data_IF_005399136841
#
_entry.id   IF_005399136841
#
_cell.length_a   1.000
_cell.length_b   1.000
_cell.length_c   1.000
_cell.angle_alpha   90.00
_cell.angle_beta   90.00
_cell.angle_gamma   90.00
#
_symmetry.space_group_name_H-M   'P 1'
#
loop_
_entity.id
_entity.type
_entity.pdbx_description
1 polymer ?
#
# COMPACT_ATOMS: atom_id res chain seq x y z
N UNK A 1 8.76 23.28 -18.23
CA UNK A 1 9.56 22.27 -18.77
C UNK A 1 11.02 21.46 -17.73
N UNK A 2 11.49 22.28 -17.05
CA UNK A 2 12.78 21.65 -16.17
C UNK A 2 12.23 20.80 -15.07
N UNK A 3 10.86 21.03 -14.31
CA UNK A 3 10.28 20.03 -13.20
C UNK A 3 9.95 18.69 -14.34
N UNK A 4 9.30 18.32 -15.01
CA UNK A 4 8.79 17.23 -16.09
C UNK A 4 9.63 16.27 -16.32
N UNK A 5 10.83 16.95 -17.34
CA UNK A 5 12.53 15.95 -17.03
C UNK A 5 12.90 14.94 -15.28
N UNK A 6 12.59 15.97 -14.63
CA UNK A 6 13.06 15.71 -13.21
C UNK A 6 12.50 14.38 -12.58
N UNK A 7 10.98 14.89 -12.89
CA UNK A 7 10.15 13.48 -12.34
C UNK A 7 10.59 12.29 -13.42
N UNK A 8 10.61 12.18 -14.82
CA UNK A 8 10.48 11.30 -15.55
C UNK A 8 12.19 10.76 -15.45
N UNK A 9 13.14 11.56 -14.69
CA UNK A 9 14.50 10.83 -14.62
C UNK A 9 14.34 9.99 -12.97
N UNK A 10 13.90 10.38 -12.41
CA UNK A 10 13.75 9.93 -10.94
C UNK A 10 12.84 8.68 -11.28
N UNK A 11 11.72 8.20 -12.13
CA UNK A 11 10.92 7.25 -12.58
C UNK A 11 12.25 6.31 -13.15
N UNK A 12 12.92 6.99 -14.19
CA UNK A 12 13.96 5.90 -15.07
C UNK A 12 14.70 5.25 -14.11
N UNK A 13 15.74 6.08 -13.67
CA UNK A 13 16.65 6.07 -12.42
C UNK A 13 16.69 5.40 -11.38
N UNK A 14 15.34 4.88 -10.57
CA UNK A 14 14.84 4.45 -9.48
C UNK A 14 14.14 3.44 -9.83
N UNK A 15 12.72 3.46 -10.35
CA UNK A 15 12.24 2.61 -10.46
C UNK A 15 12.24 1.53 -11.63
N UNK A 16 12.97 2.28 -13.32
CA UNK A 16 13.24 1.35 -14.23
C UNK A 16 12.34 1.60 -15.28
N UNK A 17 11.14 2.26 -15.22
CA UNK A 17 10.57 2.52 -15.79
C UNK A 17 10.73 3.88 -17.12
N UNK A 18 10.35 3.93 -18.20
CA UNK A 18 10.56 5.05 -19.02
C UNK A 18 9.18 5.55 -19.15
N UNK A 19 8.37 5.60 -18.83
CA UNK A 19 7.01 6.28 -18.71
C UNK A 19 6.34 6.33 -17.63
N UNK A 20 5.05 7.01 -17.11
CA UNK A 20 4.21 6.73 -16.28
C UNK A 20 2.89 6.09 -17.00
N UNK A 21 2.45 5.78 -16.28
CA UNK A 21 1.00 4.93 -16.46
C UNK A 21 0.00 6.18 -16.45
N UNK A 22 -1.15 5.82 -17.39
CA UNK A 22 -2.07 6.77 -17.74
C UNK A 22 -2.88 7.30 -15.73
N UNK A 23 -3.11 8.34 -15.88
CA UNK A 23 -3.52 9.36 -14.33
C UNK A 23 -2.34 9.33 -13.76
N UNK A 24 -1.04 7.98 -13.44
CA UNK A 24 0.07 8.76 -12.35
C UNK A 24 0.69 10.26 -12.45
N UNK A 25 0.81 10.86 -13.77
CA UNK A 25 1.69 11.90 -14.24
C UNK A 25 0.76 13.08 -13.33
N UNK A 26 -0.73 13.21 -13.43
CA UNK A 26 -1.71 13.87 -13.15
C UNK A 26 -1.34 14.22 -11.61
N UNK A 27 -1.39 13.09 -11.06
CA UNK A 27 -1.30 12.64 -9.41
C UNK A 27 -0.10 13.28 -9.40
N UNK A 28 0.80 13.05 -9.91
CA UNK A 28 1.90 13.34 -8.94
C UNK A 28 2.16 15.04 -9.20
N UNK A 29 2.00 15.47 -10.33
CA UNK A 29 2.10 16.86 -10.68
C UNK A 29 0.91 17.93 -9.69
N UNK A 30 -0.03 17.53 -9.80
CA UNK A 30 -0.53 18.04 -8.24
C UNK A 30 -0.28 17.76 -6.83
N UNK A 31 0.49 16.83 -6.25
CA UNK A 31 1.41 16.30 -5.12
C UNK A 31 2.95 17.82 -5.09
N UNK A 32 3.30 17.91 -6.57
CA UNK A 32 4.45 18.39 -6.66
C UNK A 32 4.00 20.26 -6.66
N UNK A 33 2.71 20.32 -7.01
CA UNK A 33 2.42 21.45 -7.07
C UNK A 33 1.73 22.12 -5.20
N UNK A 34 2.49 21.22 -4.39
CA UNK A 34 1.37 21.56 -3.15
C UNK A 34 0.38 21.31 -3.06
N UNK A 35 -0.84 20.61 -3.62
CA UNK A 35 -2.17 20.22 -3.65
C UNK A 35 -2.21 18.90 -2.88
N UNK A 36 -3.28 18.38 -2.25
CA UNK A 36 -3.89 17.64 -2.01
C UNK A 36 -4.10 16.62 -3.19
N UNK A 37 -4.06 15.04 -2.79
CA UNK A 37 -4.67 14.00 -3.40
C UNK A 37 -5.49 13.35 -3.09
N UNK A 38 -6.53 12.71 -3.85
CA UNK A 38 -7.10 11.46 -3.36
C UNK A 38 -7.19 10.88 -4.62
N UNK A 39 -6.29 9.44 -4.64
CA UNK A 39 -6.08 8.09 -5.99
C UNK A 39 -6.82 7.44 -5.35
N UNK A 40 -8.07 6.91 -6.67
CA UNK A 40 -8.59 5.78 -6.54
C UNK A 40 -7.94 4.80 -7.56
N UNK A 41 -7.36 3.73 -7.07
CA UNK A 41 -6.62 3.06 -8.66
C UNK A 41 -6.43 1.60 -7.94
N UNK A 42 -7.06 0.18 -9.07
CA UNK A 42 -7.21 -0.74 -8.72
C UNK A 42 -5.35 -1.15 -8.42
N UNK A 43 -5.53 -2.42 -7.66
CA UNK A 43 -4.02 -2.59 -7.48
C UNK A 43 -3.32 -2.98 -8.48
N UNK A 44 -2.14 -3.06 -8.24
CA UNK A 44 -1.16 -3.27 -9.64
C UNK A 44 -0.97 -1.78 -10.57
N UNK A 45 -2.09 -1.00 -10.49
CA UNK A 45 -2.37 0.59 -11.10
C UNK A 45 -0.89 1.14 -11.02
N UNK A 46 -0.16 0.95 -9.88
CA UNK A 46 1.34 1.56 -9.77
C UNK A 46 0.52 2.49 -8.59
N UNK A 47 -0.26 2.37 -7.81
CA UNK A 47 -0.12 3.27 -6.11
C UNK A 47 0.78 3.69 -5.94
N UNK A 48 1.85 3.28 -5.86
CA UNK A 48 3.14 3.47 -5.06
C UNK A 48 3.59 4.52 -5.90
N UNK A 49 4.17 4.34 -6.95
CA UNK A 49 4.87 5.39 -7.82
C UNK A 49 4.51 6.75 -7.68
N UNK A 50 3.11 6.77 -7.45
CA UNK A 50 2.50 8.53 -7.17
C UNK A 50 2.65 9.34 -6.41
N UNK A 51 2.95 8.62 -5.34
CA UNK A 51 3.83 9.28 -3.96
C UNK A 51 5.06 9.10 -3.92
N UNK A 52 6.00 7.99 -4.06
CA UNK A 52 7.30 7.50 -3.98
C UNK A 52 8.06 8.71 -5.34
N UNK A 53 7.64 8.47 -6.32
CA UNK A 53 8.50 9.91 -6.91
C UNK A 53 8.59 11.26 -6.39
N UNK A 54 7.33 11.95 -5.98
CA UNK A 54 7.07 13.43 -5.12
C UNK A 54 7.87 13.40 -4.01
N UNK A 55 8.06 12.15 -3.00
CA UNK A 55 8.88 11.95 -1.86
C UNK A 55 10.38 12.22 -2.00
N UNK A 56 10.64 11.93 -3.29
CA UNK A 56 12.12 11.75 -3.95
C UNK A 56 12.29 13.20 -4.42
N UNK A 57 11.80 14.01 -5.03
CA UNK A 57 11.59 14.93 -5.52
C UNK A 57 11.56 15.83 -4.36
N UNK A 58 10.66 16.71 -2.79
CA UNK A 58 10.65 16.84 -2.05
C UNK A 58 12.03 17.06 -1.15
N UNK A 59 12.50 18.31 -0.63
CA UNK A 59 13.49 18.14 0.53
C UNK A 59 13.11 17.94 1.73
N UNK A 60 11.90 17.77 1.79
CA UNK A 60 11.27 17.17 3.25
C UNK A 60 11.14 15.27 3.00
N UNK A 61 11.04 15.22 4.57
CA UNK A 61 10.27 13.39 4.75
C UNK A 61 9.08 13.66 3.94
N UNK A 62 8.66 12.46 3.57
CA UNK A 62 7.42 11.80 3.55
C UNK A 62 6.81 10.75 4.30
N UNK A 63 5.92 10.82 4.87
CA UNK A 63 5.32 9.72 6.36
C UNK A 63 4.25 9.25 5.13
N UNK A 64 3.74 7.74 5.16
CA UNK A 64 3.84 7.12 4.48
C UNK A 64 2.86 5.95 5.56
N UNK A 65 1.31 6.28 5.76
CA UNK A 65 0.84 5.32 6.72
C UNK A 65 0.12 4.40 6.19
N UNK A 66 0.45 3.44 6.29
CA UNK A 66 -0.20 1.77 5.61
C UNK A 66 -0.60 0.80 6.77
N UNK A 67 -1.46 -0.11 6.93
CA UNK A 67 -2.01 -0.61 7.53
C UNK A 67 -1.67 -2.23 7.67
N UNK A 68 -0.93 -2.14 6.59
CA UNK A 68 -0.22 -3.63 6.43
C UNK A 68 1.30 -3.64 6.56
N UNK A 69 1.45 -4.44 7.93
CA UNK A 69 3.33 -4.65 8.04
C UNK A 69 3.68 -5.27 7.33
N UNK A 70 2.97 -6.70 6.74
CA UNK A 70 3.90 -7.32 5.39
C UNK A 70 4.39 -6.44 4.28
N UNK A 71 3.72 -5.34 3.78
CA UNK A 71 3.68 -4.52 2.80
C UNK A 71 4.49 -3.50 3.04
N UNK A 72 4.70 -2.73 4.47
CA UNK A 72 5.30 -1.82 4.63
C UNK A 72 7.05 -2.35 4.36
N UNK A 73 6.92 -3.93 4.64
CA UNK A 73 8.75 -4.47 4.94
C UNK A 73 8.73 -4.55 3.26
N UNK A 74 7.79 -4.92 2.49
CA UNK A 74 8.53 -5.21 1.58
C UNK A 74 8.44 -3.73 0.70
N UNK A 75 7.87 -3.10 1.04
CA UNK A 75 7.68 -1.38 -0.22
C UNK A 75 9.19 -0.91 0.47
N UNK A 76 9.41 -1.04 2.16
CA UNK A 76 10.98 -0.36 2.17
C UNK A 76 12.34 -1.06 1.84
N UNK A 77 12.00 -2.58 1.84
CA UNK A 77 13.13 -3.76 0.82
C UNK A 77 13.04 -2.82 -0.50
N UNK A 78 12.04 -3.04 -1.12
CA UNK A 78 12.74 -2.14 -2.42
C UNK A 78 13.18 -1.02 -2.97
N UNK A 79 12.56 0.09 -2.44
CA UNK A 79 13.46 1.15 -2.00
C UNK A 79 14.80 1.21 -1.73
N UNK A 80 15.07 0.76 -0.58
CA UNK A 80 16.80 0.24 -0.49
C UNK A 80 17.18 -0.67 -0.91
N UNK A 81 17.18 -1.79 -1.90
CA UNK A 81 17.50 -2.66 -3.09
C UNK A 81 17.82 -1.57 -4.05
N UNK A 82 16.48 -0.17 -4.42
CA UNK A 82 17.14 0.66 -5.64
C UNK A 82 18.06 1.91 -4.95
N UNK A 83 18.59 1.63 -3.69
CA UNK A 83 19.28 2.79 -3.53
C UNK A 83 19.05 3.86 -2.48
N UNK A 84 17.57 3.83 -2.31
CA UNK A 84 16.44 5.18 -1.68
C UNK A 84 16.61 4.78 -0.25
N UNK A 85 16.95 5.46 0.70
CA UNK A 85 17.11 5.02 2.05
C UNK A 85 15.85 5.23 2.85
N UNK A 86 15.03 4.39 3.11
CA UNK A 86 13.43 4.34 3.50
C UNK A 86 13.47 3.42 5.23
N UNK A 87 12.41 3.85 5.96
CA UNK A 87 12.31 2.77 7.13
C UNK A 87 10.85 2.48 7.32
N UNK A 88 10.55 1.98 8.01
CA UNK A 88 9.65 1.37 8.54
C UNK A 88 9.22 1.44 10.01
N UNK A 89 8.34 1.75 10.74
CA UNK A 89 7.92 2.07 12.07
C UNK A 89 6.79 1.07 12.13
N UNK A 90 6.25 0.02 12.71
CA UNK A 90 5.48 -0.36 13.23
C UNK A 90 5.89 -1.47 14.70
N UNK A 91 4.79 -2.34 14.97
CA UNK A 91 4.62 -3.36 16.26
C UNK A 91 6.00 -4.31 16.48
N UNK A 92 6.30 -4.67 15.51
CA UNK A 92 7.88 -6.01 15.46
C UNK A 92 8.61 -5.13 16.22
N UNK A 93 8.97 -4.06 15.76
CA UNK A 93 10.33 -3.24 16.10
C UNK A 93 10.02 -2.96 17.51
N UNK A 94 11.52 -3.32 17.93
CA UNK A 94 11.71 -2.81 19.56
C UNK A 94 11.52 -1.23 19.44
N UNK A 95 11.92 -0.72 20.80
CA UNK A 95 11.90 0.72 21.13
C UNK A 95 12.79 1.38 21.20
N UNK A 96 14.35 0.66 21.09
CA UNK A 96 15.32 0.95 20.57
C UNK A 96 15.63 0.73 18.73
N UNK A 97 15.18 0.06 18.14
CA UNK A 97 14.84 0.23 16.90
C UNK A 97 13.91 1.39 16.44
N UNK A 98 12.86 1.66 17.29
CA UNK A 98 12.27 3.04 16.99
C UNK A 98 13.08 4.15 17.04
N UNK A 99 13.64 4.23 17.92
CA UNK A 99 14.02 5.42 18.84
C UNK A 99 15.40 5.84 17.45
N UNK A 100 16.31 4.50 16.78
CA UNK A 100 17.23 4.76 15.92
C UNK A 100 16.27 4.99 14.79
N UNK A 101 15.70 4.61 14.49
CA UNK A 101 14.68 4.75 13.06
C UNK A 101 14.04 6.48 13.07
N UNK A 102 13.62 7.01 13.90
CA UNK A 102 13.50 8.05 14.19
C UNK A 102 14.41 9.17 14.33
N UNK A 103 15.42 9.13 15.02
CA UNK A 103 16.61 9.64 15.16
C UNK A 103 17.39 10.19 13.57
N UNK A 104 17.30 8.81 13.03
CA UNK A 104 18.22 8.87 11.29
C UNK A 104 17.11 9.74 10.49
N UNK A 105 15.91 9.72 10.76
CA UNK A 105 15.14 9.97 10.04
C UNK A 105 15.12 11.65 10.00
N UNK A 106 15.02 12.36 11.51
CA UNK A 106 15.42 13.43 11.49
C UNK A 106 16.70 14.08 11.36
N UNK A 107 17.76 13.64 11.40
CA UNK A 107 18.85 13.82 10.21
C UNK A 107 18.72 13.80 8.50
N UNK A 108 17.78 13.42 8.18
CA UNK A 108 17.55 13.23 6.43
C UNK A 108 18.01 12.13 5.84
N UNK A 109 18.17 11.04 6.92
CA UNK A 109 18.92 9.62 6.37
C UNK A 109 18.06 8.87 5.43
N UNK A 110 16.92 9.27 5.56
CA UNK A 110 15.62 8.92 5.20
C UNK A 110 14.23 9.59 4.58
N UNK A 111 14.03 9.29 3.34
CA UNK A 111 13.05 10.01 2.31
C UNK A 111 11.99 9.97 2.60
N UNK A 112 11.88 8.70 3.04
CA UNK A 112 10.38 7.72 3.09
C UNK A 112 10.18 6.95 4.18
N UNK A 113 9.40 7.38 5.30
CA UNK A 113 9.26 6.57 6.57
C UNK A 113 7.91 6.08 6.34
N UNK A 114 7.50 5.19 6.37
CA UNK A 114 6.37 4.32 6.59
C UNK A 114 5.85 3.77 8.08
N UNK A 115 4.69 4.06 8.23
CA UNK A 115 4.21 4.15 9.98
C UNK A 115 3.00 3.59 9.91
N UNK A 116 2.95 2.17 11.20
CA UNK A 116 2.14 1.70 11.16
C UNK A 116 0.71 2.63 12.00
N UNK A 117 -0.91 2.30 11.82
CA UNK A 117 -1.75 3.60 12.32
C UNK A 117 -1.57 4.00 14.33
N UNK A 118 -1.04 2.99 14.62
CA UNK A 118 -1.23 2.37 16.17
C UNK A 118 -0.23 3.54 16.87
N UNK A 119 1.01 3.65 16.12
CA UNK A 119 1.90 4.33 16.37
C UNK A 119 2.16 5.84 16.03
N UNK A 120 0.90 6.44 15.53
CA UNK A 120 1.07 8.04 15.06
C UNK A 120 0.55 8.62 16.54
N UNK A 121 0.52 8.37 17.58
CA UNK A 121 0.24 9.05 18.73
C UNK A 121 1.20 8.88 19.26
N UNK A 122 1.74 8.01 19.71
CA UNK A 122 3.48 7.25 20.74
C UNK A 122 3.61 8.76 20.91
N UNK A 123 4.36 9.35 22.01
CA UNK A 123 5.16 10.09 22.62
C UNK A 123 6.71 10.73 21.19
N UNK A 124 6.98 9.72 21.13
CA UNK A 124 8.20 9.87 20.70
C UNK A 124 8.00 9.89 19.01
N UNK A 125 7.02 9.56 18.50
CA UNK A 125 6.63 9.90 17.21
C UNK A 125 5.78 11.22 16.38
N UNK A 126 5.20 11.86 18.22
CA UNK A 126 4.52 12.88 17.66
C UNK A 126 6.29 13.92 17.90
N UNK A 127 7.18 13.57 18.94
CA UNK A 127 8.16 14.46 19.06
C UNK A 127 8.98 14.83 17.66
N UNK A 128 8.99 13.32 17.12
CA UNK A 128 9.54 13.27 15.32
C UNK A 128 8.84 14.10 14.45
N UNK A 129 7.74 14.20 14.53
CA UNK A 129 6.91 14.92 13.57
C UNK A 129 6.68 16.10 14.10
N UNK A 130 6.59 16.84 15.24
CA UNK A 130 7.50 18.39 15.92
C UNK A 130 8.69 18.42 15.33
N UNK A 131 9.38 17.89 14.93
CA UNK A 131 10.81 18.66 14.96
C UNK A 131 11.67 17.88 13.21
N UNK A 132 10.84 17.21 12.78
CA UNK A 132 11.36 16.74 11.58
C UNK A 132 10.47 17.71 10.30
N UNK A 133 11.53 17.82 9.59
CA UNK A 133 10.79 18.66 8.18
C UNK A 133 10.21 18.03 7.43
N UNK A 134 8.80 17.95 7.48
CA UNK A 134 7.86 16.83 6.59
C UNK A 134 7.25 17.42 5.31
N UNK A 135 7.55 17.09 4.69
CA UNK A 135 6.45 17.71 3.35
C UNK A 135 5.24 16.80 2.35
N UNK A 136 5.40 15.74 3.23
CA UNK A 136 4.21 14.92 2.52
C UNK A 136 3.55 13.85 4.00
N UNK A 137 2.80 13.99 4.04
CA UNK A 137 1.75 12.43 4.40
C UNK A 137 1.08 11.89 3.13
N UNK A 138 1.08 10.83 3.11
CA UNK A 138 0.85 9.91 2.58
C UNK A 138 -0.37 8.66 3.06
N UNK A 139 -1.82 8.21 2.46
CA UNK A 139 -2.42 8.07 3.72
C UNK A 139 -3.00 6.16 2.44
N UNK A 140 -2.40 5.37 2.48
CA UNK A 140 -2.40 4.23 1.89
C UNK A 140 -3.74 3.33 2.60
N UNK A 141 -4.20 2.73 1.54
CA UNK A 141 -5.44 1.94 2.02
C UNK A 141 -6.56 2.94 2.54
N UNK A 142 -6.46 4.26 2.28
CA UNK A 142 -7.27 5.23 2.41
C UNK A 142 -8.78 4.66 3.34
N UNK A 143 -9.40 4.06 2.25
CA UNK A 143 -10.89 3.16 2.40
C UNK A 143 -11.04 3.02 4.33
N UNK A 144 -9.55 2.59 4.73
CA UNK A 144 -9.86 2.24 6.31
C UNK A 144 -10.10 3.39 6.68
N UNK A 145 -10.24 4.17 6.55
CA UNK A 145 -10.78 5.69 7.28
C UNK A 145 -12.58 5.34 7.31
N UNK A 146 -13.04 5.19 6.05
CA UNK A 146 -14.61 5.10 6.16
C UNK A 146 -15.02 3.75 6.94
N UNK A 147 -16.10 4.14 7.75
CA UNK A 147 -16.99 3.09 8.58
C UNK A 147 -17.93 1.82 7.67
N UNK A 148 -17.84 2.78 6.14
CA UNK A 148 -18.45 2.00 5.16
C UNK A 148 -17.95 1.74 4.22
N UNK A 149 -16.41 1.40 4.76
CA UNK A 149 -15.34 0.85 4.04
C UNK A 149 -15.02 -0.66 4.18
N UNK A 150 -14.24 -1.33 2.94
CA UNK A 150 -14.41 -3.24 3.60
C UNK A 150 -13.57 -3.17 4.55
N UNK A 151 -13.10 -2.62 5.24
CA UNK A 151 -11.92 -3.19 6.36
C UNK A 151 -11.66 -1.68 7.14
N UNK A 152 -12.62 -1.60 7.89
CA UNK A 152 -12.59 -0.07 8.46
C UNK A 152 -11.79 -0.05 10.24
N UNK A 153 -11.02 0.79 10.21
CA UNK A 153 -9.90 0.46 11.31
C UNK A 153 -9.82 2.39 11.73
N UNK A 154 -10.39 2.27 13.37
CA UNK A 154 -10.44 2.77 14.26
C UNK A 154 -9.46 3.47 14.34
N UNK A 155 -8.32 3.15 14.43
CA UNK A 155 -6.66 3.38 14.21
C UNK A 155 -6.42 4.50 13.11
N UNK A 156 -6.77 4.44 11.94
CA UNK A 156 -6.69 5.83 10.86
C UNK A 156 -7.64 6.76 11.50
N UNK A 157 -8.62 6.76 12.33
CA UNK A 157 -8.91 8.51 12.41
C UNK A 157 -7.55 8.79 13.43
N UNK A 158 -6.66 8.58 13.91
CA UNK A 158 -5.48 9.22 14.40
C UNK A 158 -4.77 10.02 13.30
N UNK A 159 -5.14 10.09 11.97
CA UNK A 159 -3.74 10.65 11.35
C UNK A 159 -4.92 11.89 11.13
N UNK A 160 -6.18 11.93 11.44
CA UNK A 160 -6.70 13.67 11.43
C UNK A 160 -5.93 14.07 12.51
N UNK A 161 -5.90 13.59 13.90
CA UNK A 161 -5.31 14.38 14.97
C UNK A 161 -3.64 15.05 14.51
N UNK A 162 -3.11 13.87 13.88
CA UNK A 162 -1.60 13.96 13.24
C UNK A 162 -1.66 15.07 12.64
N UNK A 163 -2.49 15.31 11.44
CA UNK A 163 -2.30 16.17 10.25
C UNK A 163 -2.10 17.53 11.38
N UNK A 164 -3.53 17.89 12.13
CA UNK A 164 -3.57 18.64 13.26
C UNK A 164 -2.52 19.07 13.75
N UNK A 165 -1.70 18.33 13.96
CA UNK A 165 -0.72 18.62 14.73
C UNK A 165 0.90 19.25 13.82
N UNK A 166 0.64 19.44 12.95
CA UNK A 166 2.41 19.92 12.18
C UNK A 166 2.21 21.77 12.08
N UNK A 167 3.77 21.71 12.47
CA UNK A 167 2.96 23.53 12.84
C UNK A 167 3.09 24.30 11.08
N UNK A 168 3.63 23.36 10.16
CA UNK A 168 3.19 23.62 8.73
C UNK A 168 2.56 22.52 8.35
N UNK A 169 0.97 22.46 7.76
CA UNK A 169 0.22 21.12 7.20
C UNK A 169 0.79 21.13 5.78
N UNK A 170 1.84 19.36 5.85
CA UNK A 170 2.19 18.88 4.75
C UNK A 170 1.37 18.63 3.73
N UNK A 171 1.62 18.96 2.26
CA UNK A 171 0.90 17.72 1.20
C UNK A 171 0.28 16.69 1.75
N UNK A 172 -1.66 16.49 1.93
CA UNK A 172 -2.01 14.52 1.84
C UNK A 172 -2.51 14.18 0.80
N UNK A 173 -1.71 13.09 0.63
CA UNK A 173 -2.35 11.85 -0.31
C UNK A 173 -2.93 11.06 0.50
N UNK A 174 -4.08 10.74 -0.66
CA UNK A 174 -4.72 9.41 0.08
C UNK A 174 -5.25 8.44 -1.53
N UNK A 175 -4.87 6.98 -0.76
CA UNK A 175 -4.90 6.06 -1.78
C UNK A 175 -5.56 5.15 -1.27
N UNK A 176 -6.55 4.38 -2.68
CA UNK A 176 -6.75 3.20 -2.34
C UNK A 176 -7.39 2.52 -3.57
N UNK A 177 -7.51 1.19 -3.52
CA UNK A 177 -7.82 0.26 -4.80
C UNK A 177 -9.37 0.56 -5.08
N UNK A 178 -10.11 0.49 -3.84
CA UNK A 178 -11.45 0.75 -3.94
C UNK A 178 -12.38 1.47 -3.29
N UNK A 179 -13.24 2.56 -3.47
CA UNK A 179 -13.96 3.34 -2.83
C UNK A 179 -15.89 3.84 -3.36
N UNK A 180 -16.51 3.59 -2.81
CA UNK A 180 -17.97 4.13 -3.92
C UNK A 180 -17.74 5.43 -3.41
N UNK A 181 -18.94 6.41 -3.98
CA UNK A 181 -19.19 6.97 -3.59
C UNK A 181 -18.95 7.71 -2.37
N UNK A 182 -20.14 7.20 -1.18
CA UNK A 182 -19.85 7.32 -0.14
C UNK A 182 -18.46 7.22 0.76
N UNK A 183 -17.67 6.24 0.67
CA UNK A 183 -16.45 5.85 0.64
C UNK A 183 -14.93 7.40 0.31
N UNK A 184 -15.46 7.74 -1.10
CA UNK A 184 -14.76 8.67 -1.49
C UNK A 184 -14.93 9.72 -0.73
N UNK A 185 -16.21 10.61 -0.22
CA UNK A 185 -16.62 11.62 0.36
C UNK A 185 -16.08 11.32 1.60
N UNK A 186 -16.20 9.95 2.44
CA UNK A 186 -15.71 9.98 3.89
C UNK A 186 -14.33 10.10 3.94
N UNK A 187 -13.61 9.99 2.86
CA UNK A 187 -11.76 10.10 3.03
C UNK A 187 -11.64 11.61 2.91
N UNK A 188 -12.62 12.39 1.94
CA UNK A 188 -12.21 13.64 1.75
C UNK A 188 -11.91 14.88 2.87
N UNK A 189 -13.62 14.51 3.30
CA UNK A 189 -14.12 14.98 4.34
C UNK A 189 -13.40 14.69 5.60
N UNK A 190 -13.19 13.28 6.05
CA UNK A 190 -12.75 13.37 7.66
C UNK A 190 -10.82 13.46 7.81
N UNK A 191 -10.17 13.32 6.21
CA UNK A 191 -9.09 13.72 6.31
C UNK A 191 -8.73 14.94 6.30
N UNK A 192 -9.92 15.84 5.70
CA UNK A 192 -9.58 17.40 5.64
C UNK A 192 -8.69 17.81 4.91
N UNK A 193 -9.37 17.11 3.18
CA UNK A 193 -8.42 17.12 2.19
C UNK A 193 -8.67 18.77 1.21
N UNK A 194 -7.94 20.03 1.21
CA UNK A 194 -7.92 20.76 0.72
C UNK A 194 -7.66 20.67 -0.95
N UNK A 195 -9.04 21.07 -1.34
CA UNK A 195 -9.14 21.43 -2.99
C UNK A 195 -8.62 19.93 -3.61
N UNK A 196 -8.70 18.72 -2.73
CA UNK A 196 -7.96 17.39 -3.75
C UNK A 196 -8.30 17.85 -5.46
N UNK A 197 -6.63 17.18 -5.83
CA UNK A 197 -7.42 16.62 -7.30
C UNK A 197 -7.44 15.42 -7.20
N UNK A 198 -8.52 14.61 -7.42
CA UNK A 198 -8.98 13.36 -7.34
C UNK A 198 -9.19 12.77 -9.08
N UNK A 199 -8.51 11.73 -8.45
CA UNK A 199 -8.32 10.25 -9.91
C UNK A 199 -8.41 8.87 -9.74
N UNK A 200 -9.89 8.88 -10.34
CA UNK A 200 -10.82 8.08 -10.39
C UNK A 200 -10.24 7.02 -11.57
N UNK A 201 -9.16 5.67 -11.96
CA UNK A 201 -8.58 5.26 -13.01
C UNK A 201 -9.92 3.89 -13.13
N UNK A 202 -10.09 3.60 -14.48
CA UNK A 202 -10.62 2.08 -14.39
C UNK A 202 -10.63 1.18 -14.13
N UNK A 203 -11.83 0.40 -13.26
CA UNK A 203 -11.24 -0.92 -13.05
C UNK A 203 -11.42 -2.19 -13.99
N UNK A 204 -11.58 -1.45 -15.42
CA UNK A 204 -11.84 -2.31 -16.26
C UNK A 204 -9.98 -2.78 -16.86
N UNK A 205 -9.50 -4.26 -16.58
CA UNK A 205 -8.37 -5.08 -16.60
C UNK A 205 -8.52 -5.94 -18.17
N UNK A 206 -8.59 -5.18 -19.55
CA UNK A 206 -8.48 -6.06 -20.42
C UNK A 206 -7.86 -7.12 -20.75
N UNK A 207 -6.82 -7.34 -19.81
CA UNK A 207 -5.58 -8.48 -19.54
C UNK A 207 -6.64 -9.85 -18.39
N UNK A 208 -7.29 -9.37 -17.84
CA UNK A 208 -7.96 -10.50 -17.21
C UNK A 208 -9.71 -11.20 -17.54
N UNK A 209 -9.66 -12.26 -17.49
CA UNK A 209 -10.71 -12.87 -17.78
C UNK A 209 -11.40 -13.89 -16.33
N UNK A 210 -12.52 -13.32 -16.80
CA UNK A 210 -13.70 -13.95 -15.58
C UNK A 210 -14.68 -14.85 -15.88
N UNK A 211 -14.51 -15.98 -15.20
CA UNK A 211 -15.85 -17.01 -15.68
C UNK A 211 -16.47 -17.45 -14.11
N UNK A 212 -17.44 -17.49 -14.33
CA UNK A 212 -18.27 -18.60 -13.44
C UNK A 212 -19.04 -19.45 -13.58
N UNK A 213 -18.34 -20.86 -13.29
CA UNK A 213 -19.11 -21.96 -13.27
C UNK A 213 -19.84 -22.59 -12.47
N UNK A 214 -21.08 -22.84 -12.16
CA UNK A 214 -22.39 -23.37 -11.44
C UNK A 214 -22.06 -24.80 -11.87
N UNK A 215 -21.47 -25.43 -10.31
CA UNK A 215 -20.85 -27.43 -10.61
C UNK A 215 -21.50 -27.48 -9.32
N UNK A 216 -22.19 -28.56 -8.82
CA UNK A 216 -21.88 -29.38 -8.04
C UNK A 216 -20.65 -30.28 -7.65
N UNK A 217 -19.86 -30.11 -8.40
CA UNK A 217 -18.50 -31.21 -8.67
C UNK A 217 -17.22 -30.35 -8.54
N UNK A 218 -17.09 -29.80 -7.46
CA UNK A 218 -16.09 -28.40 -7.73
C UNK A 218 -14.72 -28.92 -7.27
N UNK A 219 -14.47 -30.09 -6.99
CA UNK A 219 -13.05 -30.68 -6.88
C UNK A 219 -12.59 -31.10 -8.29
N UNK A 220 -13.51 -31.80 -9.38
CA UNK A 220 -13.21 -32.07 -10.40
C UNK A 220 -13.14 -30.87 -11.34
N UNK A 221 -13.88 -29.80 -11.24
CA UNK A 221 -13.71 -28.74 -11.97
C UNK A 221 -12.59 -28.11 -11.84
N UNK A 222 -11.42 -28.24 -10.47
CA UNK A 222 -10.18 -27.41 -9.94
C UNK A 222 -9.64 -28.31 -11.05
N UNK A 223 -9.87 -29.72 -10.78
CA UNK A 223 -8.45 -30.64 -11.43
C UNK A 223 -8.34 -30.69 -12.68
N UNK A 224 -10.03 -30.61 -13.84
CA UNK A 224 -10.01 -30.10 -15.22
C UNK A 224 -9.13 -28.89 -15.38
N UNK A 225 -9.32 -27.63 -14.58
CA UNK A 225 -9.31 -26.33 -14.87
C UNK A 225 -7.06 -26.56 -14.99
N UNK A 226 -7.03 -27.11 -13.72
CA UNK A 226 -5.29 -27.20 -13.42
C UNK A 226 -4.79 -27.92 -14.52
N UNK A 227 -5.53 -29.37 -15.24
CA UNK A 227 -5.24 -29.91 -16.07
C UNK A 227 -5.15 -29.16 -17.78
N UNK A 228 -5.72 -28.48 -17.59
CA UNK A 228 -5.66 -27.77 -19.05
C UNK A 228 -4.77 -26.43 -19.05
N UNK A 229 -4.42 -25.97 -17.89
CA UNK A 229 -3.51 -24.99 -17.50
C UNK A 229 -2.11 -25.56 -17.08
N UNK A 230 -1.56 -26.06 -17.17
CA UNK A 230 -0.59 -27.67 -16.35
C UNK A 230 1.06 -26.35 -16.99
N UNK A 231 1.95 -26.18 -16.18
CA UNK A 231 2.66 -25.40 -16.31
C UNK A 231 2.73 -24.11 -15.71
N UNK A 232 1.16 -23.07 -15.60
CA UNK A 232 0.90 -22.34 -14.59
C UNK A 232 1.08 -22.32 -13.23
N UNK A 233 0.93 -21.07 -12.85
CA UNK A 233 1.12 -20.96 -11.69
C UNK A 233 -0.30 -20.25 -10.99
N UNK A 234 -1.12 -20.88 -10.23
CA UNK A 234 -2.41 -20.78 -9.74
C UNK A 234 -2.41 -20.23 -8.10
N UNK A 235 -3.81 -19.42 -7.68
CA UNK A 235 -3.86 -19.73 -6.42
C UNK A 235 -5.84 -19.63 -6.44
N UNK A 236 -5.79 -20.41 -5.28
CA UNK A 236 -7.19 -21.47 -5.34
C UNK A 236 -7.45 -20.51 -3.51
N UNK A 237 -9.13 -19.60 -3.84
CA UNK A 237 -9.39 -19.14 -2.53
C UNK A 237 -10.53 -20.22 -1.91
N UNK A 238 -10.70 -20.58 -1.06
CA UNK A 238 -11.42 -21.00 -0.16
C UNK A 238 -12.32 -20.78 1.04
N UNK A 239 -13.66 -20.78 1.14
CA UNK A 239 -14.00 -20.22 2.27
C UNK A 239 -14.05 -20.24 3.78
N UNK A 240 -13.79 -21.39 3.90
CA UNK A 240 -12.77 -21.87 5.29
C UNK A 240 -11.55 -22.44 5.12
N UNK A 241 -11.28 -22.40 6.33
CA UNK A 241 -9.91 -23.43 6.56
C UNK A 241 -10.00 -24.67 6.31
N UNK A 242 -10.85 -25.46 6.70
CA UNK A 242 -11.29 -26.97 6.78
C UNK A 242 -10.66 -27.45 4.82
N UNK A 243 -11.76 -25.95 4.07
CA UNK A 243 -11.52 -26.18 2.56
C UNK A 243 -10.44 -25.85 2.12
N UNK A 244 -9.39 -25.12 2.55
CA UNK A 244 -8.22 -25.09 2.16
C UNK A 244 -7.82 -26.66 2.53
N UNK A 245 -7.42 -27.28 3.46
CA UNK A 245 -7.09 -28.48 3.90
C UNK A 245 -7.37 -29.89 3.09
N UNK A 246 -9.06 -29.56 2.81
CA UNK A 246 -8.86 -30.51 2.28
C UNK A 246 -8.92 -30.56 0.26
N UNK A 247 -8.53 -29.21 -0.21
CA UNK A 247 -8.18 -28.57 -1.47
C UNK A 247 -6.53 -29.47 -1.40
N UNK A 248 -6.54 -28.71 -0.61
CA UNK A 248 -4.84 -28.80 -0.47
C UNK A 248 -4.35 -30.59 -0.53
N UNK A 249 -5.14 -31.75 0.13
CA UNK A 249 -4.92 -32.80 0.28
C UNK A 249 -5.60 -33.42 -1.07
N UNK A 250 -6.31 -33.30 -1.75
CA UNK A 250 -6.94 -33.29 -3.17
C UNK A 250 -5.93 -33.43 -4.30
N UNK A 251 -5.34 -32.20 -3.66
CA UNK A 251 -4.31 -31.78 -5.05
C UNK A 251 -2.84 -32.61 -4.95
N UNK A 252 -2.81 -33.00 -3.65
CA UNK A 252 -1.42 -33.54 -3.27
C UNK A 252 -1.79 -35.28 -3.56
N UNK A 253 -2.89 -35.69 -3.27
CA UNK A 253 -3.49 -36.91 -3.72
C UNK A 253 -3.33 -37.32 -5.13
N UNK A 254 -4.13 -36.27 -6.14
CA UNK A 254 -3.17 -35.86 -7.51
C UNK A 254 -2.25 -35.72 -8.19
N UNK A 255 -0.83 -35.85 -7.40
CA UNK A 255 0.50 -35.76 -7.24
C UNK A 255 0.58 -34.03 -8.44
N UNK A 256 -0.12 -33.25 -8.01
CA UNK A 256 -0.43 -31.73 -8.18
C UNK A 256 0.13 -30.76 -7.01
N UNK A 257 1.56 -30.25 -7.30
CA UNK A 257 2.61 -29.37 -6.59
C UNK A 257 1.67 -28.10 -5.56
N UNK A 258 1.36 -28.56 -5.00
CA UNK A 258 0.94 -26.99 -3.57
C UNK A 258 1.21 -27.14 -2.61
N UNK A 259 1.25 -25.63 -1.72
CA UNK A 259 0.84 -25.37 -0.73
C UNK A 259 -0.17 -24.52 -0.52
N UNK A 260 -0.37 -24.48 0.72
CA UNK A 260 -1.68 -24.30 1.86
C UNK A 260 -1.33 -22.95 2.73
N UNK A 261 -2.13 -22.35 2.90
CA UNK A 261 -2.33 -21.06 3.49
C UNK A 261 -3.64 -20.56 4.08
N UNK A 262 -3.39 -20.42 5.58
CA UNK A 262 -4.49 -20.13 6.34
C UNK A 262 -3.92 -19.79 7.97
N UNK A 263 -4.59 -18.61 8.38
CA UNK A 263 -4.39 -18.13 10.05
C UNK A 263 -4.57 -19.33 10.82
N UNK A 264 -4.60 -20.88 10.78
CA UNK A 264 -4.91 -21.79 11.90
C UNK A 264 -3.23 -22.29 11.46
N UNK A 265 -2.01 -21.87 10.47
CA UNK A 265 -1.23 -23.02 10.38
C UNK A 265 -0.10 -21.76 11.64
N UNK A 266 0.71 -22.72 11.74
CA UNK A 266 1.84 -22.26 12.90
C UNK A 266 3.05 -21.35 12.31
N UNK A 267 3.45 -20.37 12.49
CA UNK A 267 4.29 -19.45 11.79
C UNK A 267 5.39 -19.93 11.04
N UNK A 268 6.31 -20.61 11.13
CA UNK A 268 7.13 -21.48 10.31
C UNK A 268 6.63 -21.98 8.98
N UNK A 269 5.58 -22.58 8.98
CA UNK A 269 4.50 -23.61 8.05
C UNK A 269 3.86 -22.22 7.34
N UNK A 270 4.01 -20.92 7.25
CA UNK A 270 3.14 -20.14 6.75
C UNK A 270 3.98 -19.33 6.22
N UNK A 271 5.74 -19.19 6.61
CA UNK A 271 6.62 -18.39 6.29
C UNK A 271 6.97 -19.16 4.81
N UNK A 272 7.09 -20.78 5.06
CA UNK A 272 7.49 -21.59 4.16
C UNK A 272 6.44 -21.68 2.43
N UNK A 273 5.55 -21.74 3.18
CA UNK A 273 3.89 -21.32 2.24
C UNK A 273 3.87 -19.90 1.29
#
# INVERSE_FOLDING_TARGET
>A
MRKILEKLEVLKKVFGYDSFREGQEKIIDAILRGQDVLGIMPTGAGKSICYQVPALMFSGITVVVSPLISLMIDQVKALNDAGIHAAYINSALTETQITKALYNAMCGRYKIVYVAPERLETDRFLEFVMNADISMITVDEAHCISQWGQDFRPSYLKIVNLIKRFPKRPVVSAFTATATQTVKEDIQCILGLQNPEVLITGFDRKNLYFEVRKTKQKDAEILDYLEKHKGESGIIYCSTRKNVDNVYLMLRKNRIAAARYHAGLDNDTRKES
#
